data_IF_970380357627
#
_entry.id   IF_970380357627
#
_cell.length_a   1.000
_cell.length_b   1.000
_cell.length_c   1.000
_cell.angle_alpha   90.00
_cell.angle_beta   90.00
_cell.angle_gamma   90.00
#
_symmetry.space_group_name_H-M   'P 1'
#
loop_
_entity.id
_entity.type
_entity.pdbx_description
1 polymer ?
#
# COMPACT_ATOMS: atom_id res chain seq x y z
N UNK A 1 -2.23 10.08 -54.17
CA UNK A 1 -1.47 9.83 -52.80
C UNK A 1 -2.69 8.96 -51.64
N UNK A 2 -1.80 8.21 -50.67
CA UNK A 2 -2.41 7.56 -49.77
C UNK A 2 -2.57 8.46 -48.70
N UNK A 3 -4.14 8.69 -48.31
CA UNK A 3 -4.14 9.58 -47.08
C UNK A 3 -3.88 8.83 -45.40
N UNK A 4 -2.69 8.75 -44.72
CA UNK A 4 -2.08 8.75 -44.28
C UNK A 4 -2.87 9.22 -42.66
N UNK A 5 -3.34 8.49 -41.73
CA UNK A 5 -3.78 8.68 -40.38
C UNK A 5 -2.67 8.34 -39.51
N UNK A 6 -2.56 9.16 -38.85
CA UNK A 6 -1.26 9.11 -37.42
C UNK A 6 -2.10 8.71 -36.43
N UNK A 7 -1.63 7.55 -35.66
CA UNK A 7 -2.05 7.20 -34.65
C UNK A 7 -2.08 8.51 -33.72
N UNK A 8 -3.42 8.77 -32.59
CA UNK A 8 -3.11 9.84 -31.62
C UNK A 8 -2.31 9.51 -30.74
N UNK A 9 -2.47 7.86 -29.72
CA UNK A 9 -1.60 7.54 -29.20
C UNK A 9 0.02 7.12 -29.43
N UNK A 10 0.61 7.19 -30.80
CA UNK A 10 2.02 6.45 -30.47
C UNK A 10 2.46 6.97 -31.63
N UNK A 11 2.08 7.87 -32.49
CA UNK A 11 2.22 8.78 -33.77
C UNK A 11 2.72 7.41 -34.69
N UNK A 12 2.08 6.50 -35.10
CA UNK A 12 2.23 5.37 -35.74
C UNK A 12 1.70 5.90 -37.01
N UNK A 13 2.04 6.11 -38.22
CA UNK A 13 1.25 6.20 -39.55
C UNK A 13 0.48 4.88 -39.51
N UNK A 14 -0.57 5.12 -40.02
CA UNK A 14 -1.63 3.89 -40.57
C UNK A 14 -2.49 4.43 -41.66
N UNK A 15 -2.62 3.23 -42.13
CA UNK A 15 -3.32 2.89 -43.61
C UNK A 15 -4.77 3.79 -43.73
N UNK A 16 -5.53 4.76 -44.46
CA UNK A 16 -6.77 4.84 -44.46
C UNK A 16 -7.99 3.72 -43.88
N UNK A 17 -8.58 4.03 -43.50
CA UNK A 17 -9.85 3.27 -42.94
C UNK A 17 -9.36 1.96 -41.85
N UNK A 18 -7.73 2.51 -41.00
CA UNK A 18 -7.27 1.58 -40.12
C UNK A 18 -8.38 1.49 -38.72
N UNK A 19 -9.18 0.41 -38.25
CA UNK A 19 -10.23 0.52 -37.28
C UNK A 19 -9.03 0.35 -36.20
N UNK A 20 -8.37 -0.16 -35.98
CA UNK A 20 -7.15 -0.09 -34.57
C UNK A 20 -5.63 0.07 -35.05
N UNK A 21 -5.20 0.56 -34.52
CA UNK A 21 -3.40 0.72 -34.80
C UNK A 21 -2.88 -0.27 -34.28
N UNK A 22 -2.14 -1.14 -34.97
CA UNK A 22 -1.28 -2.28 -34.90
C UNK A 22 0.36 -2.12 -34.22
N UNK A 23 0.02 -0.89 -34.11
CA UNK A 23 1.40 -0.31 -32.79
C UNK A 23 1.09 -0.77 -31.54
N UNK A 24 0.17 -0.17 -30.98
CA UNK A 24 -0.22 -0.08 -29.40
C UNK A 24 -1.65 -0.48 -29.00
N UNK A 25 -2.64 -1.09 -30.35
CA UNK A 25 -3.88 -1.86 -29.87
C UNK A 25 -4.65 -0.29 -29.79
N UNK A 26 -4.61 0.39 -30.03
CA UNK A 26 -5.52 1.73 -29.76
C UNK A 26 -6.64 1.79 -31.23
N UNK A 27 -7.78 1.51 -30.71
CA UNK A 27 -8.65 1.55 -31.45
C UNK A 27 -9.48 2.92 -32.56
N UNK A 28 -9.26 2.81 -33.46
CA UNK A 28 -9.34 4.38 -34.73
C UNK A 28 -11.29 4.26 -35.25
N UNK A 29 -12.10 4.76 -34.96
CA UNK A 29 -13.22 4.70 -35.08
C UNK A 29 -13.51 5.12 -36.82
N UNK A 30 -14.01 4.97 -37.60
CA UNK A 30 -14.78 5.24 -38.89
C UNK A 30 -16.52 6.07 -38.85
N UNK A 31 -16.24 7.06 -38.53
CA UNK A 31 -17.35 8.57 -39.91
C UNK A 31 -18.80 7.80 -38.99
N UNK A 32 -19.48 7.16 -38.75
CA UNK A 32 -20.25 7.59 -37.82
C UNK A 32 -20.98 7.20 -36.35
N UNK A 33 -20.04 8.04 -35.99
CA UNK A 33 -19.86 7.84 -34.09
C UNK A 33 -19.18 8.89 -33.87
N UNK A 34 -19.40 10.33 -34.24
CA UNK A 34 -19.12 11.84 -33.53
C UNK A 34 -20.39 11.63 -32.38
N UNK A 35 -21.17 11.48 -32.15
CA UNK A 35 -21.89 11.52 -30.64
C UNK A 35 -22.01 10.12 -29.54
N UNK A 36 -20.70 9.56 -30.10
CA UNK A 36 -20.72 8.44 -28.60
C UNK A 36 -19.19 8.60 -27.97
N UNK A 37 -18.53 9.20 -28.73
CA UNK A 37 -16.69 9.24 -28.26
C UNK A 37 -16.36 10.21 -27.81
N UNK A 38 -16.94 11.18 -27.73
CA UNK A 38 -16.49 12.05 -26.66
C UNK A 38 -16.22 11.92 -25.43
N UNK A 39 -16.57 10.79 -24.55
CA UNK A 39 -16.20 10.59 -23.53
C UNK A 39 -14.85 9.33 -23.65
N UNK A 40 -13.55 9.91 -22.90
CA UNK A 40 -12.81 9.24 -22.59
C UNK A 40 -13.24 7.81 -21.71
N UNK A 41 -13.15 6.57 -21.64
CA UNK A 41 -13.42 5.30 -21.18
C UNK A 41 -13.62 5.86 -19.60
N UNK A 42 -15.16 5.90 -19.35
CA UNK A 42 -15.45 6.20 -17.74
C UNK A 42 -15.08 5.82 -16.58
N UNK A 43 -14.52 6.16 -15.76
CA UNK A 43 -14.28 5.20 -14.26
C UNK A 43 -14.38 3.93 -14.01
N UNK A 44 -15.82 3.69 -14.92
CA UNK A 44 -16.81 2.45 -14.99
C UNK A 44 -16.56 1.45 -16.04
N UNK A 45 -15.40 1.83 -17.15
CA UNK A 45 -15.01 0.54 -17.53
C UNK A 45 -13.96 -0.36 -16.61
N UNK A 46 -14.24 -0.64 -15.74
CA UNK A 46 -13.29 -1.08 -14.92
C UNK A 46 -12.28 -2.47 -14.69
N UNK A 47 -13.02 -2.81 -15.92
CA UNK A 47 -12.14 -4.56 -16.02
C UNK A 47 -11.13 -3.79 -17.11
N UNK A 48 -10.98 -2.67 -17.49
CA UNK A 48 -9.73 -2.39 -18.53
C UNK A 48 -8.82 -1.54 -17.30
N UNK A 49 -9.24 -0.94 -16.51
CA UNK A 49 -8.21 -0.61 -15.42
C UNK A 49 -7.82 -1.55 -14.84
N UNK A 50 -8.57 -2.43 -14.01
CA UNK A 50 -8.08 -3.69 -13.38
C UNK A 50 -6.54 -4.23 -14.31
N UNK A 51 -7.12 -4.48 -15.18
CA UNK A 51 -5.90 -5.52 -16.15
C UNK A 51 -4.91 -4.55 -16.37
N UNK A 52 -4.92 -3.18 -16.44
CA UNK A 52 -3.81 -2.52 -16.66
C UNK A 52 -3.31 -2.19 -15.51
N UNK A 53 -3.73 -2.06 -14.16
CA UNK A 53 -3.22 -2.13 -12.89
C UNK A 53 -2.28 -3.05 -12.61
N UNK A 54 -2.91 -4.50 -12.55
CA UNK A 54 -2.60 -5.93 -12.61
C UNK A 54 -1.05 -5.66 -13.40
N UNK A 55 -1.00 -5.58 -14.93
CA UNK A 55 0.44 -5.47 -15.33
C UNK A 55 1.39 -4.50 -14.58
N UNK A 56 0.78 -3.08 -14.18
CA UNK A 56 2.02 -2.57 -14.03
C UNK A 56 2.09 -3.25 -12.61
N UNK A 57 1.43 -3.43 -11.67
CA UNK A 57 1.79 -4.17 -10.41
C UNK A 57 2.72 -5.21 -10.63
N UNK A 58 2.11 -6.10 -11.21
CA UNK A 58 3.23 -7.52 -12.06
C UNK A 58 4.72 -7.03 -12.22
N UNK A 59 5.11 -6.08 -12.74
CA UNK A 59 5.88 -5.08 -13.25
C UNK A 59 6.42 -4.61 -12.37
N UNK A 60 6.05 -4.05 -11.24
CA UNK A 60 6.69 -3.69 -9.73
C UNK A 60 7.35 -4.63 -9.03
N UNK A 61 6.30 -5.99 -9.13
CA UNK A 61 6.52 -6.75 -8.29
C UNK A 61 8.14 -7.44 -8.52
N UNK A 62 8.22 -7.44 -9.84
CA UNK A 62 9.56 -7.66 -10.71
C UNK A 62 10.62 -6.83 -10.20
N UNK A 63 10.69 -5.82 -10.66
CA UNK A 63 11.16 -5.06 -10.24
C UNK A 63 12.27 -4.97 -8.62
N UNK A 64 10.85 -4.76 -7.94
CA UNK A 64 11.52 -4.83 -6.21
C UNK A 64 12.23 -6.32 -6.13
N UNK A 65 12.20 -7.32 -6.50
CA UNK A 65 12.63 -8.69 -6.42
C UNK A 65 13.90 -8.39 -7.09
N UNK A 66 14.22 -7.83 -8.27
CA UNK A 66 15.87 -7.41 -8.63
C UNK A 66 16.54 -6.16 -7.85
N UNK A 67 15.56 -5.59 -6.48
CA UNK A 67 16.00 -4.78 -5.89
C UNK A 67 16.29 -3.13 -6.35
N UNK A 68 15.70 -2.92 -7.41
CA UNK A 68 15.18 -1.64 -8.05
C UNK A 68 14.20 -1.64 -7.81
N UNK A 69 14.29 -0.24 -6.59
CA UNK A 69 13.13 -0.08 -5.63
C UNK A 69 12.53 1.37 -6.13
N UNK A 70 13.47 2.19 -6.84
CA UNK A 70 12.85 3.26 -6.94
C UNK A 70 12.17 2.91 -8.27
N UNK A 71 12.58 2.22 -9.57
CA UNK A 71 11.62 1.66 -10.84
C UNK A 71 10.49 0.81 -10.12
N UNK A 72 10.54 -0.33 -8.89
CA UNK A 72 9.31 -0.58 -8.46
C UNK A 72 8.15 0.54 -7.92
N UNK A 73 8.75 1.19 -7.06
CA UNK A 73 7.79 2.39 -6.58
C UNK A 73 7.08 3.15 -7.77
N UNK A 74 7.75 3.67 -9.16
CA UNK A 74 6.87 3.62 -9.90
C UNK A 74 6.35 3.15 -10.64
N UNK A 75 6.41 1.86 -10.19
CA UNK A 75 5.50 0.62 -10.71
C UNK A 75 4.44 0.83 -10.31
N UNK A 76 4.16 0.51 -9.12
CA UNK A 76 2.90 0.72 -7.81
C UNK A 76 2.16 1.61 -8.18
N UNK A 77 2.86 3.42 -8.23
CA UNK A 77 2.25 4.50 -8.54
C UNK A 77 1.15 4.37 -9.59
N UNK A 78 1.68 3.65 -10.91
CA UNK A 78 1.21 3.26 -12.10
C UNK A 78 -0.06 2.39 -12.03
N UNK A 79 0.07 1.49 -11.01
CA UNK A 79 -1.05 0.37 -10.33
C UNK A 79 -2.22 1.36 -9.77
N UNK A 80 -1.36 1.89 -8.54
CA UNK A 80 -2.68 2.80 -8.03
C UNK A 80 -3.11 3.47 -8.38
N UNK A 81 -2.63 4.92 -9.30
CA UNK A 81 -3.32 5.85 -10.37
C UNK A 81 -4.58 5.08 -11.28
N UNK A 82 -4.35 3.67 -11.57
CA UNK A 82 -5.56 3.42 -12.35
C UNK A 82 -6.46 2.30 -11.69
N UNK A 83 -5.98 2.40 -10.50
CA UNK A 83 -7.12 1.64 -9.07
C UNK A 83 -6.74 1.66 -8.06
N UNK A 84 -7.45 3.13 -7.50
CA UNK A 84 -7.01 3.30 -6.06
C UNK A 84 -6.98 2.65 -5.04
N UNK A 85 -8.22 1.72 -4.86
CA UNK A 85 -8.63 0.47 -4.34
C UNK A 85 -7.67 -1.00 -4.27
N UNK A 86 -6.08 -0.51 -4.89
CA UNK A 86 -5.41 -1.74 -4.80
C UNK A 86 -4.82 -1.76 -3.59
N UNK A 87 -4.96 -2.53 -2.27
CA UNK A 87 -4.48 -3.03 -1.27
C UNK A 87 -2.88 -2.96 -1.44
N UNK A 88 -2.73 -4.41 -1.99
CA UNK A 88 -1.40 -5.17 -2.28
C UNK A 88 -0.42 -4.29 -2.93
N UNK A 89 -0.64 -3.17 -3.96
CA UNK A 89 0.13 -2.36 -4.29
C UNK A 89 0.60 -1.17 -3.77
N UNK A 90 -0.03 -0.49 -2.91
CA UNK A 90 -0.02 0.16 -1.95
C UNK A 90 1.16 -0.64 -0.78
N UNK A 91 0.33 -1.59 -0.36
CA UNK A 91 1.78 -2.39 0.58
C UNK A 91 3.25 -2.50 -0.35
N UNK A 92 3.37 -3.07 -1.66
CA UNK A 92 4.25 -3.38 -1.93
C UNK A 92 4.96 -1.78 -2.36
N UNK A 93 4.15 -1.15 -2.27
CA UNK A 93 5.31 0.32 -2.86
C UNK A 93 6.04 0.82 -0.97
N UNK A 94 4.99 0.77 -0.44
CA UNK A 94 5.46 1.07 0.97
C UNK A 94 6.68 0.23 1.31
N UNK A 95 6.79 -1.08 1.09
CA UNK A 95 7.50 -1.95 1.40
C UNK A 95 8.79 -1.75 0.56
N UNK A 96 8.58 -1.06 -0.88
CA UNK A 96 9.73 -0.15 -1.76
C UNK A 96 10.63 1.05 -0.63
N UNK A 97 9.39 1.70 -0.66
CA UNK A 97 10.11 2.79 0.21
C UNK A 97 10.73 2.89 1.59
N UNK A 98 9.98 1.06 2.46
CA UNK A 98 11.09 1.00 3.90
C UNK A 98 12.53 0.66 2.61
N UNK A 99 12.75 0.03 1.69
CA UNK A 99 13.98 -0.12 1.24
C UNK A 99 14.90 0.97 0.62
N UNK A 100 14.05 1.90 1.04
CA UNK A 100 14.81 3.54 0.44
C UNK A 100 15.02 4.25 1.68
N UNK A 101 14.61 3.38 2.73
CA UNK A 101 14.63 4.21 4.17
C UNK A 101 13.87 5.52 4.20
N UNK A 102 12.64 5.57 3.70
CA UNK A 102 11.57 6.63 3.42
C UNK A 102 10.46 6.16 4.12
N UNK A 103 10.98 6.40 5.38
CA UNK A 103 9.87 5.46 6.97
C UNK A 103 8.56 6.50 6.68
N UNK A 104 8.36 7.39 6.02
CA UNK A 104 6.91 8.53 5.98
C UNK A 104 6.29 7.78 5.17
N UNK A 105 6.81 7.83 3.72
CA UNK A 105 5.55 7.36 2.60
C UNK A 105 5.59 6.18 2.91
N UNK A 106 6.58 5.30 3.43
CA UNK A 106 5.64 3.54 3.81
C UNK A 106 4.67 3.67 4.49
N UNK A 107 4.54 4.43 5.85
CA UNK A 107 3.76 4.73 6.78
C UNK A 107 2.36 4.64 6.18
N UNK A 108 2.36 5.93 5.42
CA UNK A 108 1.33 6.07 4.39
C UNK A 108 0.73 4.85 3.52
N UNK A 109 1.27 4.52 3.08
CA UNK A 109 1.12 3.22 2.30
C UNK A 109 0.72 2.41 2.67
N UNK A 110 1.16 1.66 4.10
CA UNK A 110 0.54 0.69 4.59
C UNK A 110 -0.67 1.03 5.22
N UNK A 111 -0.77 2.32 6.00
CA UNK A 111 -2.61 2.93 5.96
C UNK A 111 -3.03 2.79 5.18
N UNK A 112 -2.95 2.85 4.05
CA UNK A 112 -3.72 3.25 3.10
C UNK A 112 -4.20 1.38 2.33
N UNK A 113 -3.30 0.73 2.87
CA UNK A 113 -3.20 -0.67 2.09
C UNK A 113 -4.49 -0.99 3.16
N UNK A 114 -4.17 -0.97 4.45
CA UNK A 114 -4.92 -1.18 6.19
C UNK A 114 -6.71 -0.64 5.72
N UNK A 115 -6.65 0.73 5.06
CA UNK A 115 -7.74 1.29 4.86
C UNK A 115 -8.89 1.02 4.12
N UNK A 116 -8.16 -0.09 2.74
CA UNK A 116 -9.03 -0.55 2.10
C UNK A 116 -8.83 -1.96 2.35
N UNK A 117 -8.23 -2.74 2.75
CA UNK A 117 -8.62 -3.87 3.43
C UNK A 117 -8.07 -3.61 4.89
N UNK A 118 -9.32 -3.76 5.63
CA UNK A 118 -8.41 -4.33 7.14
C UNK A 118 -8.05 -5.26 7.60
N UNK A 119 -8.36 -6.24 7.33
CA UNK A 119 -7.68 -7.83 7.70
C UNK A 119 -5.92 -7.67 7.01
N UNK A 120 -6.09 -6.90 6.10
CA UNK A 120 -4.06 -6.81 5.85
C UNK A 120 -3.28 -6.97 6.99
N UNK A 121 -3.19 -8.33 7.86
CA UNK A 121 -1.97 -8.39 8.66
C UNK A 121 -0.53 -7.99 8.85
N UNK A 122 -0.43 -7.87 6.95
CA UNK A 122 1.27 -7.97 6.85
C UNK A 122 1.46 -6.56 6.71
N UNK A 123 0.53 -5.62 6.26
CA UNK A 123 0.60 -3.99 6.47
C UNK A 123 0.70 -3.72 7.99
N UNK A 124 -0.52 -3.81 8.99
CA UNK A 124 -0.31 -4.11 10.12
C UNK A 124 1.07 -4.33 10.45
N UNK A 125 1.66 -5.29 10.54
CA UNK A 125 3.48 -5.94 10.35
C UNK A 125 4.49 -5.04 9.86
N UNK A 126 4.34 -4.43 9.40
CA UNK A 126 5.57 -4.01 8.83
C UNK A 126 5.05 -2.31 8.85
N UNK A 127 4.09 -1.54 9.26
CA UNK A 127 3.97 -0.31 10.08
C UNK A 127 4.18 -0.29 11.35
N UNK A 128 3.47 -1.21 12.14
CA UNK A 128 4.09 -1.70 13.72
C UNK A 128 5.98 -1.65 13.74
N UNK A 129 6.43 -2.75 12.76
CA UNK A 129 7.78 -2.51 12.83
C UNK A 129 8.32 -1.37 12.95
N UNK A 130 8.33 -0.11 11.63
CA UNK A 130 8.65 0.92 11.47
C UNK A 130 8.20 2.41 12.90
N UNK A 131 6.92 1.86 13.32
CA UNK A 131 6.72 2.63 14.87
C UNK A 131 7.45 2.05 15.83
N UNK A 132 7.51 0.72 15.89
CA UNK A 132 8.82 0.32 17.05
C UNK A 132 10.33 0.95 16.85
N UNK A 133 11.00 0.97 15.45
CA UNK A 133 12.09 0.68 15.97
C UNK A 133 12.69 2.51 15.72
N UNK A 134 11.24 3.44 15.19
CA UNK A 134 11.41 4.78 15.49
C UNK A 134 11.09 5.46 16.69
N UNK A 135 10.63 4.36 17.79
CA UNK A 135 10.35 4.85 19.29
C UNK A 135 9.08 4.80 19.53
N UNK A 136 7.44 4.73 18.66
CA UNK A 136 6.51 5.01 18.37
C UNK A 136 5.74 3.91 19.57
N UNK A 137 6.18 3.71 20.60
CA UNK A 137 5.86 2.39 20.92
C UNK A 137 4.25 1.94 21.05
N UNK A 138 3.51 2.82 21.42
CA UNK A 138 1.69 2.58 21.45
C UNK A 138 1.54 2.07 20.20
N UNK A 139 1.62 3.29 19.19
CA UNK A 139 1.23 2.86 17.80
C UNK A 139 1.95 1.68 17.43
N UNK A 140 2.58 0.93 17.62
CA UNK A 140 3.51 -0.25 17.49
C UNK A 140 2.87 -1.61 17.98
N UNK A 141 2.72 -1.33 19.46
CA UNK A 141 1.38 -2.02 19.74
C UNK A 141 0.31 -2.35 19.31
N UNK A 142 -1.02 -0.94 19.28
CA UNK A 142 -1.92 -1.01 18.55
C UNK A 142 -1.98 -1.57 17.26
N UNK A 143 -1.08 -1.55 16.26
CA UNK A 143 -1.05 -2.48 14.82
C UNK A 143 -0.85 -3.90 15.47
N UNK A 144 0.24 -4.45 15.96
CA UNK A 144 0.41 -5.91 16.89
C UNK A 144 -1.10 -6.72 17.62
N UNK A 145 -1.63 -5.78 18.37
CA UNK A 145 -2.89 -6.31 19.08
C UNK A 145 -3.77 -6.84 17.62
N UNK A 146 -3.82 -5.36 17.00
CA UNK A 146 -4.73 -5.48 15.60
C UNK A 146 -4.77 -6.97 14.78
N UNK A 147 -3.18 -7.61 14.54
CA UNK A 147 -2.84 -9.00 13.81
C UNK A 147 -3.29 -10.10 15.24
N UNK A 148 -3.33 -9.82 15.98
CA UNK A 148 -3.97 -10.68 17.04
C UNK A 148 -5.02 -10.78 17.06
N UNK A 149 -5.81 -10.20 16.71
CA UNK A 149 -7.45 -9.77 16.69
C UNK A 149 -7.77 -10.95 14.90
N UNK A 150 -7.23 -9.96 14.25
CA UNK A 150 -7.38 -11.05 13.56
C UNK A 150 -6.73 -11.98 13.06
N UNK A 151 -6.34 -12.51 13.72
CA UNK A 151 -5.21 -14.57 13.37
C UNK A 151 -4.65 -14.51 14.88
N UNK A 152 -5.36 -15.23 15.96
CA UNK A 152 -4.85 -15.43 17.05
C UNK A 152 -3.57 -16.70 17.15
N UNK A 153 -3.78 -17.21 16.19
CA UNK A 153 -2.50 -18.17 15.17
C UNK A 153 -0.82 -17.79 15.48
N UNK A 154 -1.58 -16.47 14.59
CA UNK A 154 0.09 -15.65 14.40
C UNK A 154 0.70 -15.20 15.52
N UNK A 155 0.03 -14.82 16.66
CA UNK A 155 0.64 -14.36 17.79
C UNK A 155 1.85 -15.74 18.36
N UNK A 156 1.86 -16.50 17.89
CA UNK A 156 2.91 -17.91 18.04
C UNK A 156 4.10 -16.49 16.97
N UNK A 157 4.22 -16.44 16.21
CA UNK A 157 5.11 -15.41 15.03
C UNK A 157 5.71 -14.68 15.30
N UNK A 158 4.76 -13.62 16.02
CA UNK A 158 5.23 -12.37 16.24
C UNK A 158 5.33 -12.15 18.10
N UNK A 159 5.48 -13.39 18.51
CA UNK A 159 5.62 -13.54 20.12
C UNK A 159 6.69 -12.96 20.69
N UNK A 160 8.05 -13.20 19.44
CA UNK A 160 9.09 -12.27 20.26
C UNK A 160 9.42 -11.18 20.23
N UNK A 161 8.79 -10.49 19.33
CA UNK A 161 8.62 -8.58 19.45
C UNK A 161 8.05 -8.07 20.32
N UNK A 162 6.88 -8.82 20.23
CA UNK A 162 5.70 -8.80 21.32
C UNK A 162 6.11 -8.92 22.84
N UNK A 163 7.04 -9.70 22.89
CA UNK A 163 7.11 -10.55 24.34
C UNK A 163 8.36 -9.53 24.92
N UNK A 164 8.93 -8.84 24.33
CA UNK A 164 10.08 -7.60 25.04
C UNK A 164 9.06 -6.22 25.22
N UNK A 165 7.62 -6.38 24.29
CA UNK A 165 7.24 -5.04 24.33
C UNK A 165 6.69 -5.49 25.85
N UNK A 166 5.37 -6.63 26.01
CA UNK A 166 4.87 -7.36 27.26
C UNK A 166 5.56 -6.97 28.29
N UNK A 167 7.01 -7.98 28.21
CA UNK A 167 7.62 -7.88 29.17
C UNK A 167 8.05 -6.41 29.76
N UNK A 168 8.57 -5.09 28.55
CA UNK A 168 8.50 -3.57 29.14
C UNK A 168 7.30 -2.88 29.77
N UNK A 169 6.35 -3.48 29.33
CA UNK A 169 5.26 -2.41 29.49
C UNK A 169 4.60 -3.31 31.03
N UNK A 170 4.77 -5.25 31.36
CA UNK A 170 4.25 -5.28 32.44
C UNK A 170 5.24 -4.82 33.10
N UNK A 171 6.56 -4.37 33.41
CA UNK A 171 7.46 -3.68 34.31
C UNK A 171 7.31 -2.30 34.53
N UNK A 172 6.67 -1.74 33.14
CA UNK A 172 6.44 -0.53 33.82
C UNK A 172 5.53 -0.02 34.46
N UNK A 173 3.97 -1.02 34.12
CA UNK A 173 2.79 -1.07 35.10
C UNK A 173 3.00 -1.60 37.01
N UNK A 174 4.02 -2.13 36.69
CA UNK A 174 4.52 -2.99 38.03
C UNK A 174 5.15 -1.78 38.89
N UNK A 175 6.31 -1.11 38.03
CA UNK A 175 6.75 0.07 38.43
C UNK A 175 6.07 1.10 38.91
N UNK A 176 5.02 1.97 37.88
CA UNK A 176 4.14 2.73 38.71
C UNK A 176 3.57 2.24 39.45
N UNK A 177 2.86 1.29 39.91
CA UNK A 177 1.87 0.94 40.94
C UNK A 177 2.98 0.57 41.95
N UNK A 178 4.32 0.40 42.25
CA UNK A 178 4.81 0.49 43.23
C UNK A 178 5.52 1.24 43.55
N UNK A 179 5.08 2.64 42.96
CA UNK A 179 5.69 4.16 43.05
C UNK A 179 4.30 4.98 43.61
N UNK A 180 3.10 4.54 43.51
CA UNK A 180 1.55 5.08 43.87
C UNK A 180 1.21 4.21 45.02
N UNK A 181 1.98 3.11 45.64
CA UNK A 181 1.88 2.07 46.84
C UNK A 181 2.93 2.65 47.75
N UNK A 182 3.71 3.64 47.49
CA UNK A 182 5.08 3.98 48.09
C UNK A 182 4.35 5.36 48.33
N UNK A 183 3.86 6.01 48.00
CA UNK A 183 2.78 7.35 48.10
C UNK A 183 1.74 7.60 49.22
N UNK A 184 1.16 6.47 49.18
CA UNK A 184 -0.18 6.16 49.62
C UNK A 184 0.35 5.47 51.50
N UNK A 185 1.76 5.60 51.55
CA UNK A 185 1.69 4.94 52.98
C UNK A 185 2.58 5.86 53.52
N UNK A 186 2.80 6.92 52.91
CA UNK A 186 3.08 8.22 53.82
C UNK A 186 2.19 9.64 54.09
N UNK A 187 0.33 8.84 53.95
CA UNK A 187 -0.75 9.60 54.49
C UNK A 187 -1.05 9.04 55.35
N UNK A 188 -1.08 7.77 56.25
CA UNK A 188 -1.69 7.06 57.44
C UNK A 188 -1.01 7.09 58.44
N UNK A 189 0.04 7.98 58.50
CA UNK A 189 0.93 7.72 60.17
C UNK A 189 0.88 9.21 61.16
N UNK A 190 -0.43 10.25 60.21
CA UNK A 190 -0.62 10.89 61.26
C UNK A 190 -1.98 10.98 61.81
N UNK A 191 -2.44 10.55 62.76
CA UNK A 191 -3.82 10.39 63.81
C UNK A 191 -3.72 9.46 64.64
#
# INVERSE_FOLDING_TARGET
MEDITNCFKCGAKLPEGSIYCFKCGFKIKNTQIDSIFSKEPSKKDSHYYDKASQKFFISGLSLFKSGEYSKAISKFTKAIELKDGFAEAHYHRGQAYVKESKYEDAIDDFTKAIEIDPEFKDAYFQRGNIFFERGSKERARDDYEKIIELDFEIASQIYDKLHNFMESWVNNIVKNNKTTLSVEKDFINDS
#
